data_IF_286581694729
#
_entry.id   IF_286581694729
#
_cell.length_a   1.000
_cell.length_b   1.000
_cell.length_c   1.000
_cell.angle_alpha   90.00
_cell.angle_beta   90.00
_cell.angle_gamma   90.00
#
_symmetry.space_group_name_H-M   'P 1'
#
loop_
_entity.id
_entity.type
_entity.pdbx_description
1 polymer ?
#
# COMPACT_ATOMS: atom_id res chain seq x y z
N UNK A 1 17.79 14.45 0.14
CA UNK A 1 17.65 14.31 1.37
C UNK A 1 17.07 13.51 2.17
N UNK A 2 17.18 13.16 3.24
CA UNK A 2 16.83 11.50 3.68
C UNK A 2 15.77 12.44 4.74
N UNK A 3 15.59 13.45 5.28
CA UNK A 3 15.00 13.96 5.99
C UNK A 3 12.96 13.19 5.51
N UNK A 4 12.34 13.16 6.48
CA UNK A 4 11.08 12.72 6.34
C UNK A 4 10.14 13.87 6.83
N UNK A 5 8.54 13.27 6.43
CA UNK A 5 7.56 14.66 7.34
C UNK A 5 7.78 13.50 8.65
N UNK A 6 8.00 14.66 9.56
CA UNK A 6 7.80 14.32 11.17
C UNK A 6 9.13 13.73 12.08
N UNK A 7 10.52 14.01 11.08
CA UNK A 7 11.45 13.96 11.63
C UNK A 7 12.14 15.81 12.75
N UNK A 8 12.33 15.55 13.54
CA UNK A 8 13.35 16.49 14.37
C UNK A 8 14.10 16.69 13.65
N UNK A 9 14.86 17.90 13.63
CA UNK A 9 15.76 18.80 12.86
C UNK A 9 16.13 19.14 14.28
N UNK A 10 17.59 19.14 14.83
CA UNK A 10 18.15 20.20 16.03
C UNK A 10 19.66 20.43 15.34
N UNK A 11 20.26 21.03 16.29
CA UNK A 11 21.37 21.89 15.84
C UNK A 11 22.92 20.26 16.16
N UNK A 12 23.54 20.36 15.31
CA UNK A 12 24.58 19.50 15.19
C UNK A 12 25.30 19.31 16.67
N UNK A 13 25.70 20.41 16.72
CA UNK A 13 26.49 20.52 18.43
C UNK A 13 25.69 20.70 19.15
N UNK A 14 24.68 20.31 19.60
CA UNK A 14 23.65 20.09 20.62
C UNK A 14 22.57 19.04 20.37
N UNK A 15 22.82 17.72 20.10
CA UNK A 15 22.18 16.93 19.46
C UNK A 15 21.09 16.49 20.76
N UNK A 16 19.38 16.00 20.56
CA UNK A 16 18.64 15.61 21.23
C UNK A 16 18.32 14.12 21.12
N UNK A 17 18.58 13.76 22.24
CA UNK A 17 18.45 12.20 22.07
C UNK A 17 17.09 11.49 22.00
N UNK A 18 16.08 12.15 21.86
CA UNK A 18 14.38 11.27 21.50
C UNK A 18 13.91 12.78 20.53
N UNK A 19 13.35 12.73 20.03
CA UNK A 19 12.68 13.24 18.92
C UNK A 19 11.50 13.93 19.45
N UNK A 20 10.64 15.11 19.31
CA UNK A 20 9.86 15.91 19.87
C UNK A 20 8.64 14.60 19.57
N UNK A 21 7.66 14.68 20.15
CA UNK A 21 6.36 14.03 20.79
C UNK A 21 5.40 14.32 19.34
N UNK A 22 4.25 13.54 19.32
CA UNK A 22 3.18 14.03 18.22
C UNK A 22 3.11 13.75 17.13
N UNK A 23 4.38 13.81 16.47
CA UNK A 23 4.19 13.68 15.25
C UNK A 23 4.44 11.82 14.86
N UNK A 24 3.74 11.80 13.83
CA UNK A 24 3.40 10.38 13.46
C UNK A 24 3.69 10.31 11.57
N UNK A 25 4.37 9.82 11.54
CA UNK A 25 4.66 9.11 9.98
C UNK A 25 3.47 8.61 8.98
N UNK A 26 3.41 9.70 8.04
CA UNK A 26 1.73 9.45 7.00
C UNK A 26 2.00 7.73 6.87
N UNK A 27 1.03 7.07 7.08
CA UNK A 27 0.74 5.82 6.11
C UNK A 27 -0.28 5.75 4.98
N UNK A 28 0.28 5.23 3.86
CA UNK A 28 -0.32 5.03 3.01
C UNK A 28 -1.91 4.68 2.92
N UNK A 29 -2.91 4.48 2.48
CA UNK A 29 -4.25 4.12 2.97
C UNK A 29 -4.61 3.43 1.73
N UNK A 30 -4.59 4.03 0.47
CA UNK A 30 -4.42 3.77 -0.86
C UNK A 30 -3.89 2.53 -1.60
N UNK A 31 -4.02 1.75 -2.22
CA UNK A 31 -2.17 0.97 -3.06
C UNK A 31 -3.12 0.98 -4.12
N UNK A 32 -2.31 0.66 -5.10
CA UNK A 32 -2.06 0.08 -6.75
C UNK A 32 -0.72 0.15 -7.37
N UNK A 33 -0.95 -0.68 -8.45
CA UNK A 33 0.41 -0.84 -9.31
C UNK A 33 0.16 -0.05 -10.43
N UNK A 34 1.20 0.83 -10.34
CA UNK A 34 1.83 1.27 -11.65
C UNK A 34 2.54 0.24 -12.52
N UNK A 35 2.46 0.53 -13.78
CA UNK A 35 3.02 -0.33 -14.75
C UNK A 35 2.66 0.37 -16.07
N UNK A 36 3.91 0.43 -16.79
CA UNK A 36 3.85 1.31 -18.33
C UNK A 36 3.51 0.80 -18.89
N UNK A 37 2.64 1.44 -20.00
CA UNK A 37 1.91 0.81 -21.23
C UNK A 37 3.00 0.05 -22.33
N UNK A 38 4.00 0.60 -22.69
CA UNK A 38 4.98 0.08 -23.29
C UNK A 38 6.25 -0.23 -21.98
N UNK A 39 6.83 -1.37 -21.96
CA UNK A 39 8.02 -2.16 -21.03
C UNK A 39 9.40 -1.23 -21.19
N UNK A 40 9.30 -0.69 -22.02
CA UNK A 40 10.67 0.00 -22.55
C UNK A 40 10.66 1.11 -21.47
N UNK A 41 9.66 1.54 -21.32
CA UNK A 41 9.78 3.06 -20.61
C UNK A 41 9.52 2.82 -18.58
N UNK A 42 10.03 1.42 -18.66
CA UNK A 42 10.04 1.28 -17.07
C UNK A 42 11.28 2.26 -16.29
N UNK A 43 12.06 2.54 -16.84
CA UNK A 43 13.34 3.39 -16.59
C UNK A 43 12.62 4.56 -16.30
N UNK A 44 12.00 5.11 -17.72
CA UNK A 44 10.87 6.50 -17.42
C UNK A 44 10.18 6.62 -16.30
N UNK A 45 9.37 5.47 -15.82
CA UNK A 45 8.58 5.38 -14.75
C UNK A 45 9.17 5.28 -13.55
N UNK A 46 10.05 4.60 -13.66
CA UNK A 46 11.21 4.94 -12.17
C UNK A 46 11.93 6.11 -11.64
N UNK A 47 12.37 6.85 -12.77
CA UNK A 47 12.80 8.27 -12.82
C UNK A 47 11.50 9.31 -12.34
N UNK A 48 10.60 8.98 -13.29
CA UNK A 48 9.62 10.22 -13.06
C UNK A 48 9.23 9.78 -11.29
N UNK A 49 8.86 8.87 -10.71
CA UNK A 49 8.72 8.58 -9.46
C UNK A 49 9.36 8.53 -8.29
N UNK A 50 11.14 8.96 -8.56
CA UNK A 50 11.92 9.24 -8.15
C UNK A 50 11.83 11.00 -7.86
N UNK A 51 11.80 11.44 -8.66
CA UNK A 51 11.50 12.72 -9.26
C UNK A 51 10.29 13.70 -8.06
N UNK A 52 9.29 13.12 -8.32
CA UNK A 52 8.12 13.13 -7.58
C UNK A 52 7.89 12.78 -6.10
N UNK A 53 8.39 12.00 -5.53
CA UNK A 53 9.24 11.74 -4.54
C UNK A 53 10.05 13.15 -3.80
N UNK A 54 10.92 13.53 -5.06
CA UNK A 54 11.57 14.61 -3.88
C UNK A 54 10.60 16.20 -3.46
N UNK A 55 9.42 15.72 -4.01
CA UNK A 55 8.42 16.76 -3.70
C UNK A 55 7.89 16.80 -2.64
N UNK A 56 6.90 15.31 -3.00
CA UNK A 56 6.09 14.92 -2.62
C UNK A 56 6.37 13.26 -1.28
N UNK A 57 7.04 13.74 -0.27
CA UNK A 57 7.24 12.38 0.46
C UNK A 57 6.34 11.24 1.22
N UNK A 58 5.16 11.78 0.55
CA UNK A 58 4.07 11.33 1.62
C UNK A 58 3.24 10.29 0.60
N UNK A 59 3.78 9.96 -0.55
CA UNK A 59 3.44 8.45 -0.89
C UNK A 59 4.78 7.35 -1.05
N UNK A 60 4.62 6.23 -1.16
CA UNK A 60 5.60 5.39 -1.28
C UNK A 60 5.86 4.07 -2.53
N UNK A 61 6.77 4.20 -2.50
CA UNK A 61 6.70 2.99 -3.94
C UNK A 61 8.09 2.15 -3.41
N UNK A 62 7.55 0.71 -4.34
CA UNK A 62 8.67 -0.15 -4.14
C UNK A 62 8.53 -0.85 -5.69
N UNK A 63 9.73 -1.74 -6.31
CA UNK A 63 8.96 -2.51 -7.57
C UNK A 63 8.05 -3.68 -7.43
N UNK A 64 7.64 -3.62 -8.62
CA UNK A 64 6.99 -5.02 -8.65
C UNK A 64 6.82 -5.83 -9.82
N UNK A 65 7.23 -6.46 -9.88
CA UNK A 65 6.45 -7.52 -11.30
C UNK A 65 5.30 -8.28 -11.10
N UNK A 66 4.87 -7.78 -12.86
CA UNK A 66 3.53 -8.95 -12.98
C UNK A 66 3.71 -9.43 -14.23
N UNK A 67 3.13 -10.73 -14.44
CA UNK A 67 3.32 -12.00 -15.53
C UNK A 67 3.08 -11.37 -17.07
N UNK A 68 1.65 -10.72 -16.60
CA UNK A 68 1.22 -10.06 -17.81
C UNK A 68 1.42 -8.90 -18.42
N UNK A 69 1.81 -7.46 -17.26
CA UNK A 69 2.38 -6.62 -17.62
C UNK A 69 3.95 -6.05 -17.38
N UNK A 70 4.98 -6.91 -17.13
CA UNK A 70 5.76 -6.95 -16.90
C UNK A 70 6.13 -6.39 -15.70
N UNK A 71 7.90 -5.29 -15.37
CA UNK A 71 8.08 -4.75 -14.60
C UNK A 71 7.14 -3.21 -14.54
N UNK A 72 6.99 -3.27 -13.02
CA UNK A 72 6.43 -1.82 -12.71
C UNK A 72 6.50 -1.52 -10.75
N UNK A 73 5.63 -0.57 -10.67
CA UNK A 73 6.07 -0.40 -9.23
C UNK A 73 5.01 -0.55 -7.99
N UNK A 74 4.72 -1.15 -7.40
CA UNK A 74 3.57 -0.89 -5.86
C UNK A 74 3.53 0.18 -5.28
N UNK A 75 2.81 1.10 -5.65
CA UNK A 75 2.90 2.33 -4.83
C UNK A 75 1.73 2.54 -4.01
N UNK A 76 1.73 3.41 -2.91
CA UNK A 76 0.91 3.83 -1.70
C UNK A 76 0.48 4.78 -1.24
N UNK A 77 -0.62 5.80 -1.35
CA UNK A 77 -1.03 7.10 -1.50
C UNK A 77 -1.71 7.39 -0.27
N UNK A 78 -2.22 8.36 0.18
CA UNK A 78 -2.68 9.09 1.28
C UNK A 78 -4.08 8.68 1.14
N UNK A 79 -4.96 8.63 -0.59
CA UNK A 79 -5.92 8.98 -0.75
C UNK A 79 -6.22 8.62 -1.87
N UNK A 80 -7.54 8.59 -1.85
CA UNK A 80 -7.58 8.10 -4.01
C UNK A 80 -7.12 9.60 -4.83
N UNK A 81 -7.58 10.90 -4.29
CA UNK A 81 -7.09 12.23 -5.18
C UNK A 81 -5.75 12.13 -5.28
N UNK A 82 -5.09 11.93 -4.06
CA UNK A 82 -3.38 11.93 -4.03
C UNK A 82 -2.82 10.87 -5.07
N UNK A 83 -3.57 9.55 -5.30
CA UNK A 83 -3.77 8.66 -6.43
C UNK A 83 -3.58 9.36 -7.87
N UNK A 84 -4.37 9.95 -8.01
CA UNK A 84 -5.10 10.96 -9.11
C UNK A 84 -4.08 11.86 -9.90
N UNK A 85 -3.44 12.36 -8.76
CA UNK A 85 -2.71 13.61 -9.28
C UNK A 85 -0.97 13.01 -9.50
N UNK A 86 -0.96 11.73 -8.40
CA UNK A 86 0.63 11.31 -8.99
C UNK A 86 0.46 10.34 -10.44
N UNK A 87 -0.27 10.33 -10.51
CA UNK A 87 -1.06 9.80 -12.09
C UNK A 87 -0.68 10.55 -13.04
N UNK A 88 -1.87 11.49 -13.05
CA UNK A 88 -1.58 12.73 -13.81
C UNK A 88 -0.53 13.50 -13.75
N UNK A 89 0.15 13.55 -13.24
CA UNK A 89 1.78 14.29 -12.77
C UNK A 89 3.03 13.46 -13.65
N UNK A 90 2.88 11.87 -13.24
CA UNK A 90 3.50 11.01 -14.22
C UNK A 90 3.46 10.73 -15.84
N UNK A 91 2.15 11.31 -16.08
CA UNK A 91 1.59 10.92 -17.88
C UNK A 91 1.76 12.58 -18.47
N UNK A 92 1.64 13.53 -17.65
CA UNK A 92 1.83 14.70 -18.00
C UNK A 92 3.19 15.38 -18.13
N UNK A 93 3.97 15.20 -16.81
CA UNK A 93 5.41 15.57 -16.59
C UNK A 93 6.77 15.28 -17.62
N UNK A 94 5.92 13.30 -17.24
CA UNK A 94 7.53 12.87 -17.57
C UNK A 94 6.82 11.61 -19.27
N UNK A 95 5.56 12.47 -19.80
CA UNK A 95 4.74 11.42 -21.04
C UNK A 95 5.05 9.53 -20.74
N UNK A 96 4.42 9.26 -19.90
CA UNK A 96 4.84 8.07 -19.46
C UNK A 96 2.94 7.50 -19.65
N UNK A 97 2.58 6.69 -20.14
CA UNK A 97 1.45 5.94 -20.08
C UNK A 97 1.34 4.84 -19.03
N UNK A 98 0.26 5.22 -18.18
CA UNK A 98 0.78 3.72 -17.46
C UNK A 98 -1.12 3.39 -17.39
N UNK A 99 -1.14 1.82 -16.60
CA UNK A 99 -1.52 1.28 -16.40
C UNK A 99 -1.76 0.76 -14.85
N UNK A 100 -2.86 1.15 -14.38
CA UNK A 100 -3.12 1.63 -12.59
C UNK A 100 -3.91 -0.26 -12.30
N UNK A 101 -3.44 -0.98 -11.46
CA UNK A 101 -3.68 -1.79 -10.60
C UNK A 101 -3.95 -2.29 -9.51
N UNK A 102 -4.78 -2.53 -9.05
CA UNK A 102 -5.14 -3.14 -7.61
C UNK A 102 -4.15 -4.25 -6.91
N UNK A 103 -3.46 -3.90 -5.71
CA UNK A 103 -2.47 -4.56 -5.48
C UNK A 103 -2.51 -5.69 -5.24
N UNK A 104 -2.21 -7.05 -5.56
CA UNK A 104 -2.59 -8.27 -5.17
C UNK A 104 -1.95 -8.18 -3.15
N UNK A 105 -2.28 -9.00 -2.64
CA UNK A 105 -2.23 -9.62 -1.68
C UNK A 105 -0.93 -10.11 -1.15
N UNK A 106 0.27 -9.77 -0.44
CA UNK A 106 1.60 -10.21 -0.01
C UNK A 106 0.99 -11.96 0.70
N UNK A 107 1.19 -12.79 0.65
CA UNK A 107 1.42 -13.65 1.54
C UNK A 107 2.67 -14.34 1.94
N UNK A 108 2.42 -14.97 3.02
CA UNK A 108 3.90 -15.67 3.80
C UNK A 108 3.49 -16.71 3.73
N UNK A 109 4.65 -17.73 2.99
CA UNK A 109 5.09 -18.91 2.84
C UNK A 109 6.13 -19.28 3.28
N UNK A 110 5.73 -20.37 4.27
CA UNK A 110 6.41 -20.90 5.63
C UNK A 110 7.02 -22.20 5.14
N UNK A 111 8.35 -22.46 4.29
CA UNK A 111 8.54 -23.57 3.58
C UNK A 111 9.02 -24.73 5.05
N UNK A 112 9.07 -26.20 4.54
CA UNK A 112 9.28 -27.02 5.87
C UNK A 112 10.96 -27.30 5.84
N UNK A 113 11.69 -26.34 5.25
CA UNK A 113 13.24 -26.06 5.57
C UNK A 113 13.49 -24.88 6.65
N UNK A 114 12.16 -24.41 7.16
CA UNK A 114 11.99 -23.25 7.92
C UNK A 114 11.98 -21.70 7.47
N UNK A 115 12.44 -22.00 6.14
CA UNK A 115 12.80 -20.67 4.67
C UNK A 115 11.17 -19.49 4.86
N UNK A 116 11.09 -18.61 5.23
CA UNK A 116 9.59 -18.07 4.90
C UNK A 116 9.85 -17.23 3.96
N UNK A 117 9.12 -16.95 3.17
CA UNK A 117 8.81 -16.35 1.50
C UNK A 117 8.19 -15.46 1.71
N UNK A 118 7.97 -14.15 1.20
CA UNK A 118 7.03 -12.77 1.42
C UNK A 118 6.52 -12.71 -0.56
N UNK A 119 5.54 -14.23 -0.76
CA UNK A 119 5.18 -14.12 -1.82
C UNK A 119 4.21 -12.83 -2.51
N UNK A 120 4.77 -12.56 -3.44
CA UNK A 120 4.05 -10.90 -4.00
C UNK A 120 3.47 -11.43 -5.32
N UNK A 121 4.02 -12.37 -6.23
CA UNK A 121 3.61 -12.81 -7.30
C UNK A 121 3.25 -14.40 -7.37
N UNK A 122 1.80 -14.58 -7.46
CA UNK A 122 1.60 -16.05 -7.81
C UNK A 122 2.55 -17.12 -8.59
N UNK A 123 3.10 -16.67 -9.43
CA UNK A 123 3.97 -17.11 -10.59
C UNK A 123 5.43 -17.96 -9.82
N UNK A 124 5.62 -17.11 -8.79
CA UNK A 124 6.64 -17.25 -7.59
C UNK A 124 6.23 -18.49 -6.41
N UNK A 125 5.51 -19.15 -6.57
CA UNK A 125 4.57 -19.93 -5.76
C UNK A 125 6.03 -21.20 -6.03
N UNK A 126 6.14 -21.72 -4.52
CA UNK A 126 7.00 -22.89 -4.23
C UNK A 126 6.16 -24.30 -4.62
N UNK A 127 7.02 -25.27 -5.20
CA UNK A 127 6.46 -26.41 -5.01
C UNK A 127 5.17 -26.89 -3.63
N UNK A 128 4.14 -27.64 -4.00
CA UNK A 128 3.59 -27.21 -3.08
C UNK A 128 3.89 -28.51 -1.94
N UNK A 129 5.08 -29.57 -1.97
CA UNK A 129 5.64 -30.59 -1.44
C UNK A 129 6.35 -29.55 -0.87
N UNK A 130 6.89 -28.11 -0.90
CA UNK A 130 8.26 -27.29 -0.03
C UNK A 130 7.22 -26.68 0.74
N UNK A 131 5.73 -26.84 0.91
CA UNK A 131 4.68 -25.76 1.66
C UNK A 131 4.38 -26.19 2.90
N UNK A 132 5.05 -25.59 4.28
CA UNK A 132 4.38 -26.34 5.36
C UNK A 132 3.25 -25.50 5.90
N UNK A 133 3.08 -24.01 5.60
CA UNK A 133 1.74 -23.32 5.94
C UNK A 133 1.77 -22.34 5.00
N UNK A 134 0.65 -21.82 4.69
CA UNK A 134 0.40 -20.13 4.35
C UNK A 134 -0.14 -19.22 4.95
N UNK A 135 0.23 -18.14 5.13
CA UNK A 135 -0.25 -17.29 5.64
C UNK A 135 -0.67 -15.93 5.01
N UNK A 136 -1.91 -15.49 5.31
CA UNK A 136 -2.04 -14.10 4.69
C UNK A 136 -2.40 -12.81 5.49
N UNK A 137 -2.67 -11.50 5.21
CA UNK A 137 -2.68 -10.49 6.23
C UNK A 137 -3.67 -10.37 6.53
N UNK A 138 -4.56 -10.53 7.95
CA UNK A 138 -5.82 -9.88 7.90
C UNK A 138 -5.62 -7.87 8.55
N UNK A 139 -6.62 -7.71 8.13
CA UNK A 139 -6.65 -5.83 8.50
C UNK A 139 -7.75 -6.14 9.65
N UNK A 140 -7.61 -5.31 10.59
CA UNK A 140 -8.66 -4.36 11.59
C UNK A 140 -9.47 -3.49 11.18
N UNK A 141 -10.57 -3.20 10.68
CA UNK A 141 -10.98 -1.97 10.28
C UNK A 141 -11.78 -1.65 10.63
N UNK A 142 -12.48 0.03 11.17
CA UNK A 142 -13.81 0.45 11.97
C UNK A 142 -14.44 1.20 11.00
N UNK A 143 -15.30 0.96 10.63
CA UNK A 143 -16.47 1.33 9.75
C UNK A 143 -17.74 1.84 10.49
N UNK A 144 -18.03 3.25 10.01
CA UNK A 144 -18.79 4.56 10.25
C UNK A 144 -19.94 4.51 9.64
N UNK A 145 -20.87 4.08 9.68
CA UNK A 145 -21.94 3.69 9.02
C UNK A 145 -23.42 4.72 9.24
N UNK A 146 -24.42 5.39 8.43
CA UNK A 146 -26.29 5.58 8.65
C UNK A 146 -26.10 4.38 8.91
N UNK A 147 -27.27 3.54 10.02
CA UNK A 147 -27.75 2.87 10.16
C UNK A 147 -28.25 1.98 9.28
N UNK A 148 -29.03 2.68 8.53
CA UNK A 148 -29.87 1.83 6.92
C UNK A 148 -28.36 1.38 5.70
N UNK A 149 -27.70 1.28 6.38
CA UNK A 149 -26.68 0.40 5.19
C UNK A 149 -25.81 -0.51 6.11
N UNK A 150 -25.92 -0.71 7.43
CA UNK A 150 -25.34 -1.70 8.21
C UNK A 150 -25.81 -2.76 8.14
N UNK A 151 -26.67 -3.41 7.94
CA UNK A 151 -26.96 -5.45 7.23
C UNK A 151 -26.07 -5.32 5.82
N UNK A 152 -26.08 -4.29 4.86
CA UNK A 152 -25.58 -4.58 3.67
C UNK A 152 -24.02 -4.41 3.48
N UNK A 153 -23.48 -3.86 4.54
CA UNK A 153 -21.88 -3.51 5.08
C UNK A 153 -21.67 -4.54 5.86
N UNK A 154 -22.54 -5.35 6.64
CA UNK A 154 -22.00 -6.60 7.69
C UNK A 154 -22.01 -7.96 6.28
N UNK A 155 -23.39 -7.96 5.47
CA UNK A 155 -23.12 -8.67 3.99
C UNK A 155 -21.69 -8.79 3.38
N UNK A 156 -21.38 -7.87 2.89
CA UNK A 156 -19.93 -7.73 2.33
C UNK A 156 -18.88 -8.14 3.21
N UNK A 157 -18.90 -7.92 3.83
CA UNK A 157 -17.93 -8.35 5.32
C UNK A 157 -17.47 -9.47 5.31
N UNK A 158 -18.73 -10.75 5.23
CA UNK A 158 -18.92 -11.99 5.50
C UNK A 158 -18.87 -12.51 4.52
N UNK A 159 -19.15 -11.91 3.56
CA UNK A 159 -18.69 -12.56 2.16
C UNK A 159 -17.46 -12.85 2.08
N UNK A 160 -16.42 -11.54 2.03
CA UNK A 160 -15.02 -11.61 2.26
C UNK A 160 -14.18 -12.11 3.58
N UNK A 161 -15.23 -12.85 4.19
CA UNK A 161 -14.74 -13.82 5.42
C UNK A 161 -14.64 -12.78 6.21
N UNK A 162 -15.19 -11.62 6.58
CA UNK A 162 -15.31 -10.80 7.35
C UNK A 162 -15.78 -11.56 8.68
N UNK A 163 -14.99 -10.72 10.18
CA UNK A 163 -15.69 -11.23 11.17
C UNK A 163 -15.83 -10.09 12.34
N UNK A 164 -17.25 -9.69 12.50
CA UNK A 164 -17.40 -8.86 13.27
C UNK A 164 -17.03 -8.89 14.72
N UNK A 165 -16.55 -7.87 15.02
CA UNK A 165 -15.58 -7.99 16.67
C UNK A 165 -16.41 -6.75 17.53
N UNK A 166 -17.43 -6.13 16.90
CA UNK A 166 -17.96 -5.33 17.89
C UNK A 166 -18.68 -4.04 16.83
N UNK A 167 -19.87 -4.02 17.67
CA UNK A 167 -20.52 -3.37 17.11
C UNK A 167 -21.53 -2.03 18.36
N UNK A 168 -20.95 -1.08 18.12
CA UNK A 168 -21.38 0.61 19.13
C UNK A 168 -22.30 1.54 17.94
N UNK A 169 -22.89 2.27 18.46
CA UNK A 169 -23.57 3.62 18.35
C UNK A 169 -23.32 4.61 18.54
N UNK A 170 -23.11 5.76 17.49
CA UNK A 170 -22.96 6.78 18.33
C UNK A 170 -23.93 8.05 17.48
N UNK A 171 -24.87 8.32 17.95
CA UNK A 171 -25.92 9.14 17.61
C UNK A 171 -26.49 8.14 16.77
N UNK A 172 -26.66 8.41 15.14
CA UNK A 172 -27.24 8.12 14.55
C UNK A 172 -26.65 7.21 13.15
N UNK A 173 -24.84 6.76 13.89
CA UNK A 173 -23.99 6.06 13.16
C UNK A 173 -24.01 4.46 13.87
N UNK A 174 -24.04 3.77 13.08
CA UNK A 174 -23.42 2.05 13.90
C UNK A 174 -21.85 2.43 13.11
N UNK A 175 -21.03 1.33 14.25
CA UNK A 175 -19.65 1.56 14.46
C UNK A 175 -19.27 0.39 14.57
N UNK A 176 -18.74 -0.43 13.31
CA UNK A 176 -18.34 -1.79 13.97
C UNK A 176 -17.09 -1.94 13.21
#
# INVERSE_FOLDING_TARGET
SETKVGDTICDASAPIDKPLPGFKPSKPVVFCGLFPVDSSEYQKLKDGLAKLKLNDASFSYEPESSSALGLGFRCGFLGLLHLEIITERLEREFDVNLITTTPGVIYKVHKTKGEILDLQNPSNMPDPSQIEKIEEPWIKSTIITPDEYLGSIIKICQDKRGIQTNLSYSGKRAVS
#
